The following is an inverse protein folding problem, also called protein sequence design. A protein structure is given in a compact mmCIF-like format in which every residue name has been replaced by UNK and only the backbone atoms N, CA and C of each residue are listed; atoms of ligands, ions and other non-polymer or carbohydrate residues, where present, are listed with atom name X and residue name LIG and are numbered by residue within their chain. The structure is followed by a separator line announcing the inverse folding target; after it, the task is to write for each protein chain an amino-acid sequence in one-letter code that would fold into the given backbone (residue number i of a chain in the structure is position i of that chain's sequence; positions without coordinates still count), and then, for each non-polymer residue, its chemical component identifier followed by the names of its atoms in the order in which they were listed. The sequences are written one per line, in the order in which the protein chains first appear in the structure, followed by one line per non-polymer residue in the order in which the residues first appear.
data_IF_551257079561
#
_entry.id   IF_551257079561
#
_cell.length_a   1.000
_cell.length_b   1.000
_cell.length_c   1.000
_cell.angle_alpha   90.00
_cell.angle_beta   90.00
_cell.angle_gamma   90.00
#
_symmetry.space_group_name_H-M   'P 1'
#
loop_
_entity.id
_entity.type
_entity.pdbx_description
1 polymer ?
#
# COMPACT_ATOMS: atom_id res chain seq x y z
N UNK A 1 63.52 0.87 -28.84
CA UNK A 1 62.42 0.31 -29.77
C UNK A 1 62.35 -0.85 -29.04
N UNK A 2 60.76 -1.32 -28.74
CA UNK A 2 60.39 -2.49 -28.08
C UNK A 2 59.73 -2.14 -26.78
N UNK A 3 58.20 -1.40 -26.94
CA UNK A 3 56.98 -2.08 -26.82
C UNK A 3 56.65 -2.97 -25.53
N UNK A 4 55.82 -2.46 -23.91
CA UNK A 4 54.94 -2.79 -24.51
C UNK A 4 54.24 -4.14 -24.08
N UNK A 5 54.59 -4.60 -22.84
CA UNK A 5 53.72 -5.27 -22.40
C UNK A 5 52.82 -5.02 -21.29
N UNK A 6 51.73 -4.52 -22.07
CA UNK A 6 50.13 -4.06 -21.09
C UNK A 6 49.71 -5.21 -20.41
N UNK A 7 50.04 -5.60 -19.38
CA UNK A 7 49.04 -6.57 -18.49
C UNK A 7 47.42 -6.56 -18.24
N UNK A 8 47.34 -7.24 -18.73
CA UNK A 8 45.53 -7.29 -19.29
C UNK A 8 45.08 -8.15 -17.53
N UNK A 9 44.91 -7.12 -17.05
CA UNK A 9 44.06 -7.67 -15.64
C UNK A 9 42.75 -7.57 -15.97
N UNK A 10 41.75 -8.70 -15.96
CA UNK A 10 40.27 -8.60 -16.40
C UNK A 10 39.95 -7.94 -15.40
N UNK A 11 39.05 -6.39 -15.25
CA UNK A 11 37.84 -6.32 -14.69
C UNK A 11 36.82 -7.00 -14.90
N UNK A 12 37.01 -7.99 -13.83
CA UNK A 12 35.73 -8.88 -12.74
C UNK A 12 35.51 -7.84 -12.07
N UNK A 13 34.77 -6.98 -11.83
CA UNK A 13 34.13 -6.72 -10.66
C UNK A 13 32.75 -7.26 -11.31
N UNK A 14 32.15 -8.03 -11.03
CA UNK A 14 30.71 -9.27 -11.36
C UNK A 14 29.92 -7.81 -10.74
N UNK A 15 29.48 -7.43 -11.23
CA UNK A 15 28.70 -6.45 -10.53
C UNK A 15 27.25 -7.30 -10.80
N UNK A 16 27.06 -7.99 -9.22
CA UNK A 16 25.90 -8.56 -9.48
C UNK A 16 24.56 -7.37 -10.20
N UNK A 17 24.11 -7.53 -10.72
CA UNK A 17 22.81 -6.76 -11.34
C UNK A 17 21.99 -7.78 -11.14
N UNK A 18 21.71 -7.08 -9.60
CA UNK A 18 20.05 -7.10 -8.89
C UNK A 18 19.39 -6.75 -10.25
N UNK A 19 18.81 -7.70 -10.34
CA UNK A 19 17.87 -7.33 -11.63
C UNK A 19 16.75 -6.86 -10.60
N UNK A 20 16.33 -5.42 -10.93
CA UNK A 20 15.50 -4.64 -10.59
C UNK A 20 14.47 -5.03 -11.29
N UNK A 21 13.76 -6.70 -11.03
CA UNK A 21 12.37 -7.01 -11.31
C UNK A 21 11.33 -5.66 -11.47
N UNK A 22 11.36 -4.61 -12.90
CA UNK A 22 11.00 -3.12 -12.72
C UNK A 22 9.58 -3.43 -13.06
N UNK A 23 8.79 -3.45 -11.41
CA UNK A 23 7.36 -3.10 -11.33
C UNK A 23 6.76 -2.86 -12.62
N UNK A 24 6.21 -4.42 -13.40
CA UNK A 24 5.22 -3.82 -14.70
C UNK A 24 4.31 -2.49 -14.31
N UNK A 25 3.91 -1.70 -14.62
CA UNK A 25 2.40 -0.88 -14.94
C UNK A 25 1.00 -2.08 -14.87
N UNK A 26 0.68 -2.02 -14.29
CA UNK A 26 -0.66 -2.67 -14.19
C UNK A 26 -2.06 -1.68 -14.62
N UNK A 27 -2.20 -2.00 -15.94
CA UNK A 27 -3.65 -1.69 -16.59
C UNK A 27 -4.69 -1.86 -16.51
N UNK A 28 -5.29 -2.73 -15.65
CA UNK A 28 -6.40 -3.67 -15.62
C UNK A 28 -6.92 -3.25 -13.91
N UNK A 29 -7.18 -2.59 -13.17
CA UNK A 29 -7.09 -2.68 -12.24
C UNK A 29 -8.51 -2.58 -11.36
N UNK A 30 -8.82 -3.00 -10.65
CA UNK A 30 -10.40 -3.61 -10.11
C UNK A 30 -10.22 -3.98 -8.70
N UNK A 31 -10.51 -2.49 -8.06
CA UNK A 31 -10.46 -2.04 -6.36
C UNK A 31 -11.44 -3.30 -5.83
N UNK A 32 -12.30 -3.59 -6.13
CA UNK A 32 -13.32 -5.00 -5.38
C UNK A 32 -12.64 -6.41 -5.75
N UNK A 33 -11.91 -6.30 -6.69
CA UNK A 33 -10.97 -7.88 -6.68
C UNK A 33 -9.98 -7.83 -6.24
N UNK A 34 -8.64 -6.68 -5.88
CA UNK A 34 -7.76 -6.48 -5.11
C UNK A 34 -7.99 -6.48 -3.72
N UNK A 35 -9.11 -6.17 -3.29
CA UNK A 35 -9.68 -5.78 -1.81
C UNK A 35 -10.40 -6.72 -1.14
N UNK A 36 -10.50 -8.12 -2.19
CA UNK A 36 -11.37 -9.24 -1.80
C UNK A 36 -12.24 -8.93 -0.79
N UNK A 37 -12.84 -7.97 -0.31
CA UNK A 37 -13.76 -7.75 0.68
C UNK A 37 -14.77 -9.13 1.51
N UNK A 38 -15.42 -10.31 0.67
CA UNK A 38 -16.04 -10.73 0.59
C UNK A 38 -15.27 -11.92 1.97
N UNK A 39 -14.07 -12.18 1.96
CA UNK A 39 -13.01 -12.75 2.76
C UNK A 39 -12.35 -11.94 4.05
N UNK A 40 -13.29 -10.96 4.01
CA UNK A 40 -12.58 -10.43 4.74
C UNK A 40 -11.49 -9.73 5.88
N UNK A 41 -10.44 -9.87 4.74
CA UNK A 41 -9.20 -9.77 5.24
C UNK A 41 -8.48 -8.64 5.83
N UNK A 42 -7.54 -8.39 6.69
CA UNK A 42 -7.05 -7.49 7.70
C UNK A 42 -6.38 -6.55 6.64
N UNK A 43 -6.60 -5.30 6.11
CA UNK A 43 -5.33 -4.31 5.41
C UNK A 43 -5.08 -3.26 6.64
N UNK A 44 -3.47 -3.40 6.70
CA UNK A 44 -3.19 -2.47 7.58
C UNK A 44 -1.94 -1.67 6.86
N UNK A 45 -2.21 -0.48 7.38
CA UNK A 45 -1.71 1.30 6.88
C UNK A 45 -0.31 0.97 6.80
N UNK A 46 0.86 0.73 6.00
CA UNK A 46 1.64 0.57 6.69
C UNK A 46 2.75 1.92 6.52
N UNK A 47 2.40 3.04 5.26
CA UNK A 47 3.28 4.21 4.89
C UNK A 47 1.88 5.32 4.46
N UNK A 48 1.87 6.14 4.90
CA UNK A 48 1.26 7.67 4.21
C UNK A 48 1.83 8.79 4.18
N UNK A 49 1.79 9.37 3.15
CA UNK A 49 1.80 10.90 2.79
C UNK A 49 0.82 12.09 3.85
N UNK A 50 0.39 11.52 4.18
CA UNK A 50 -0.95 11.98 4.95
C UNK A 50 -0.27 12.87 6.19
N UNK A 51 -0.33 13.89 6.43
CA UNK A 51 0.22 14.95 7.64
C UNK A 51 0.51 14.01 8.93
N UNK A 52 -0.93 13.50 9.10
CA UNK A 52 -1.45 13.00 11.11
C UNK A 52 -2.37 11.92 9.94
N UNK A 53 -1.40 10.83 9.73
CA UNK A 53 -2.24 9.38 9.27
C UNK A 53 -2.66 8.76 10.91
N UNK A 54 -3.30 8.28 10.91
CA UNK A 54 -4.20 7.36 12.44
C UNK A 54 -3.09 6.46 12.56
N UNK A 55 -2.57 6.38 14.09
CA UNK A 55 -2.12 5.30 14.19
C UNK A 55 -2.43 4.16 14.63
N UNK A 56 -1.73 3.13 14.00
CA UNK A 56 -1.94 1.45 13.86
C UNK A 56 -3.85 1.65 12.91
N UNK A 57 -3.73 1.85 12.27
CA UNK A 57 -5.10 2.21 10.97
C UNK A 57 -4.51 0.52 10.52
N UNK A 58 -5.84 0.21 10.39
CA UNK A 58 -6.43 -0.76 9.81
C UNK A 58 -8.04 -1.34 9.27
N UNK A 59 -8.05 -1.65 8.00
CA UNK A 59 -9.00 -1.76 7.45
C UNK A 59 -9.43 -3.56 7.78
N UNK A 60 -10.97 -3.60 7.66
CA UNK A 60 -11.77 -5.00 7.98
C UNK A 60 -12.70 -5.00 7.10
N UNK A 61 -13.28 -5.41 6.04
CA UNK A 61 -14.56 -5.59 5.52
C UNK A 61 -15.42 -6.24 6.30
N UNK A 62 -16.84 -6.15 6.86
CA UNK A 62 -17.86 -6.27 7.69
C UNK A 62 -19.20 -6.75 6.49
N UNK A 63 -19.53 -7.81 7.62
CA UNK A 63 -21.46 -7.93 6.99
C UNK A 63 -21.18 -9.12 5.62
N UNK A 64 -22.13 -8.93 4.82
CA UNK A 64 -21.56 -9.57 3.10
C UNK A 64 -21.50 -8.48 2.18
N UNK A 65 -20.25 -8.02 2.01
CA UNK A 65 -20.24 -7.36 0.78
C UNK A 65 -20.95 -8.08 -0.40
N UNK A 66 -21.00 -6.95 -1.20
CA UNK A 66 -21.72 -7.18 -2.44
C UNK A 66 -21.63 -6.07 -3.77
N UNK A 67 -20.43 -6.48 -4.62
CA UNK A 67 -20.12 -5.14 -5.63
C UNK A 67 -21.02 -4.50 -6.01
N UNK A 68 -20.96 -3.06 -5.86
CA UNK A 68 -20.02 -2.31 -5.66
C UNK A 68 -19.60 -2.28 -4.12
N UNK A 69 -20.32 -2.62 -2.93
CA UNK A 69 -20.39 -1.85 -1.60
C UNK A 69 -19.97 -3.24 -0.77
N UNK A 70 -19.74 -2.59 0.34
CA UNK A 70 -19.00 -2.97 1.38
C UNK A 70 -18.61 -1.93 2.51
N UNK A 71 -19.30 -2.43 3.88
CA UNK A 71 -18.90 -1.86 4.96
C UNK A 71 -17.30 -2.12 5.42
N UNK A 72 -16.90 -1.37 5.69
CA UNK A 72 -15.57 -1.34 6.57
C UNK A 72 -15.39 -0.55 7.63
N UNK A 73 -14.98 -1.78 8.35
CA UNK A 73 -14.46 -0.92 9.84
C UNK A 73 -13.03 -0.57 9.91
N UNK A 74 -12.68 0.52 9.92
CA UNK A 74 -11.25 0.94 10.40
C UNK A 74 -11.08 0.92 11.98
N UNK A 75 -10.10 0.51 12.05
CA UNK A 75 -10.30 0.35 13.32
C UNK A 75 -8.34 0.93 13.89
N UNK A 76 -8.40 1.99 14.97
CA UNK A 76 -6.88 2.78 15.07
C UNK A 76 -6.65 2.77 16.53
N UNK A 77 -5.38 3.45 17.02
CA UNK A 77 -5.13 3.96 18.50
C UNK A 77 -5.39 4.92 18.50
N UNK A 78 -5.44 5.54 19.41
CA UNK A 78 -5.33 7.35 20.03
C UNK A 78 -4.57 7.17 21.22
N UNK A 79 -4.50 8.45 21.29
CA UNK A 79 -4.05 8.52 23.24
C UNK A 79 -4.99 8.05 24.17
N UNK A 80 -5.99 7.51 24.23
CA UNK A 80 -7.24 7.06 24.82
C UNK A 80 -7.33 5.59 24.51
N UNK A 81 -6.58 4.90 23.42
CA UNK A 81 -6.75 3.71 23.73
C UNK A 81 -7.39 3.09 21.90
N UNK A 82 -7.74 2.06 22.17
CA UNK A 82 -8.47 1.74 20.42
C UNK A 82 -9.98 2.11 20.04
N UNK A 83 -9.63 2.95 19.23
CA UNK A 83 -11.28 3.28 18.30
C UNK A 83 -11.16 2.46 17.17
N UNK A 84 -12.69 2.47 16.83
CA UNK A 84 -13.57 2.46 15.51
C UNK A 84 -14.59 3.13 14.86
N UNK A 85 -14.33 2.84 13.26
CA UNK A 85 -15.41 3.43 12.97
C UNK A 85 -15.72 2.97 11.49
N UNK A 86 -17.37 2.59 11.20
CA UNK A 86 -17.40 2.11 10.49
C UNK A 86 -17.85 2.63 8.86
N UNK A 87 -17.33 2.36 8.03
CA UNK A 87 -17.63 3.53 6.99
C UNK A 87 -17.80 2.53 5.27
N UNK A 88 -18.67 3.18 4.85
CA UNK A 88 -19.62 2.44 3.65
C UNK A 88 -18.81 2.72 2.40
N UNK A 89 -17.96 1.78 1.59
CA UNK A 89 -16.70 1.78 0.79
C UNK A 89 -18.08 1.47 -0.49
N UNK A 90 -17.58 1.98 -1.49
CA UNK A 90 -18.07 1.76 -2.90
C UNK A 90 -17.00 1.45 -3.95
N UNK A 91 -16.89 0.64 -4.93
CA UNK A 91 -15.89 0.57 -5.99
C UNK A 91 -16.31 0.76 -7.41
N UNK A 92 -15.23 1.09 -8.19
CA UNK A 92 -15.32 1.54 -9.77
C UNK A 92 -14.39 1.48 -10.44
N UNK A 93 -14.03 -0.27 -10.62
CA UNK A 93 -12.66 -0.32 -11.41
C UNK A 93 -11.81 -0.01 -10.61
N UNK A 94 -10.33 0.72 -10.23
CA UNK A 94 -9.52 1.11 -9.64
C UNK A 94 -9.83 1.99 -8.65
N UNK A 95 -11.08 2.35 -8.93
CA UNK A 95 -11.45 3.71 -7.72
C UNK A 95 -12.43 3.43 -6.80
N UNK A 96 -12.00 4.01 -5.74
CA UNK A 96 -12.97 3.97 -4.40
C UNK A 96 -13.53 4.76 -3.56
N UNK A 97 -14.86 5.02 -3.13
CA UNK A 97 -15.29 5.82 -2.39
C UNK A 97 -15.42 5.33 -0.83
N UNK A 98 -15.00 6.26 0.00
CA UNK A 98 -15.39 5.64 1.19
C UNK A 98 -16.08 6.99 1.82
N UNK A 99 -17.25 6.53 2.61
CA UNK A 99 -18.41 7.43 3.55
C UNK A 99 -18.73 7.36 5.14
N UNK A 100 -19.03 8.44 5.47
CA UNK A 100 -19.24 8.14 7.37
C UNK A 100 -19.95 9.55 7.60
N UNK A 101 -20.83 9.34 7.42
CA UNK A 101 -22.27 10.53 7.65
C UNK A 101 -21.44 11.41 6.49
N UNK A 102 -21.48 12.69 6.50
CA UNK A 102 -21.47 13.79 5.71
C UNK A 102 -19.23 13.57 5.17
N UNK A 103 -18.91 13.03 5.88
CA UNK A 103 -17.69 12.89 5.76
C UNK A 103 -17.45 11.75 4.07
N UNK A 104 -16.83 12.40 3.54
CA UNK A 104 -16.48 11.61 2.00
C UNK A 104 -14.59 11.64 1.89
N UNK A 105 -14.39 10.17 1.30
CA UNK A 105 -12.59 10.05 1.17
C UNK A 105 -12.84 9.31 -0.40
N UNK A 106 -12.21 9.61 -1.22
CA UNK A 106 -11.93 9.17 -2.47
C UNK A 106 -10.34 8.89 -2.49
N UNK A 107 -9.95 7.47 -3.33
CA UNK A 107 -8.49 7.03 -3.54
C UNK A 107 -8.95 5.99 -5.03
N UNK A 108 -7.74 5.91 -5.22
CA UNK A 108 -7.52 5.20 -6.43
C UNK A 108 -6.26 4.47 -6.30
N UNK A 109 -6.18 2.97 -6.71
CA UNK A 109 -5.58 2.06 -6.77
C UNK A 109 -4.85 1.71 -7.68
N UNK A 110 -3.56 2.54 -8.03
CA UNK A 110 -2.54 2.66 -8.68
C UNK A 110 -1.34 1.21 -8.93
N UNK A 111 -1.66 0.73 -7.91
CA UNK A 111 -0.46 -0.68 -8.15
C UNK A 111 -1.06 -1.64 -6.80
N UNK A 112 -1.36 -2.99 -7.12
CA UNK A 112 -1.30 -4.35 -6.33
C UNK A 112 -1.67 -5.35 -6.47
N UNK A 113 -1.72 -6.31 -5.81
CA UNK A 113 -2.80 -7.69 -5.81
C UNK A 113 -3.11 -7.84 -4.29
N UNK A 114 -3.66 -9.07 -4.10
CA UNK A 114 -4.32 -9.24 -3.05
C UNK A 114 -3.82 -9.10 -1.70
N UNK A 115 -2.16 -8.97 -1.47
CA UNK A 115 -1.37 -8.85 -0.50
C UNK A 115 -1.21 -7.62 -0.08
N UNK A 116 -1.21 -6.41 -0.93
CA UNK A 116 -0.95 -5.35 -1.15
C UNK A 116 -1.37 -4.64 -2.00
N UNK A 117 -1.50 -2.94 -1.81
CA UNK A 117 -1.94 -2.05 -2.17
C UNK A 117 -1.41 -0.34 -1.99
N UNK A 118 -1.43 -0.19 -3.34
CA UNK A 118 -0.17 1.61 -3.45
C UNK A 118 -1.86 2.29 -3.69
N UNK A 119 -2.26 2.91 -3.50
CA UNK A 119 -3.33 4.00 -3.50
C UNK A 119 -3.13 5.37 -3.40
N UNK A 120 -3.79 6.04 -4.34
CA UNK A 120 -3.53 7.62 -4.47
C UNK A 120 -4.73 8.23 -3.92
N UNK A 121 -5.07 8.95 -3.29
CA UNK A 121 -6.23 9.73 -2.33
C UNK A 121 -6.12 11.02 -3.00
N UNK A 122 -7.70 11.25 -3.41
CA UNK A 122 -8.55 12.25 -3.96
C UNK A 122 -7.45 13.82 -3.76
N UNK A 123 -6.81 13.71 -2.53
CA UNK A 123 -5.72 14.60 -1.99
C UNK A 123 -5.20 14.88 -2.83
N UNK A 124 -4.56 13.42 -3.12
CA UNK A 124 -2.98 13.45 -3.99
C UNK A 124 -2.19 13.38 -2.92
N UNK A 125 -2.81 12.36 -1.35
CA UNK A 125 -1.56 11.94 -0.66
C UNK A 125 -1.48 10.49 -1.19
N UNK A 126 -0.60 10.00 -0.74
CA UNK A 126 -0.06 8.51 -1.48
C UNK A 126 -0.40 7.68 0.24
N UNK A 127 -0.78 6.14 0.02
CA UNK A 127 -0.70 4.98 1.00
C UNK A 127 -0.57 4.13 0.24
N UNK A 128 0.34 2.93 1.03
CA UNK A 128 0.44 1.68 1.23
C UNK A 128 -0.14 1.18 2.39
N UNK A 129 -0.45 -0.15 1.91
CA UNK A 129 -1.85 -0.74 2.23
C UNK A 129 -0.68 -2.67 2.53
N UNK A 130 -0.75 -3.00 3.82
CA UNK A 130 -0.71 -4.30 3.64
C UNK A 130 -1.37 -5.31 4.09
N UNK A 131 -1.53 -6.44 3.68
CA UNK A 131 -2.62 -7.68 3.69
C UNK A 131 -1.99 -8.28 5.20
N UNK A 132 -2.42 -8.15 6.48
CA UNK A 132 -2.04 -8.33 7.63
C UNK A 132 -1.62 -9.92 7.73
N UNK A 133 -1.99 -10.76 7.20
CA UNK A 133 -1.20 -12.34 7.25
C UNK A 133 -0.81 -12.59 6.46
N UNK A 134 -0.05 -11.81 5.33
CA UNK A 134 1.02 -12.12 4.06
C UNK A 134 2.22 -11.96 4.81
N UNK A 135 3.04 -12.72 4.89
CA UNK A 135 4.00 -13.47 5.13
C UNK A 135 5.40 -12.66 4.69
N UNK A 136 4.91 -12.91 3.29
CA UNK A 136 6.16 -11.96 1.95
C UNK A 136 4.99 -11.26 1.08
N UNK A 137 4.56 -10.12 1.29
CA UNK A 137 3.95 -9.20 0.39
C UNK A 137 4.49 -8.85 -0.80
N UNK A 138 3.96 -8.36 -2.00
CA UNK A 138 4.72 -8.18 -3.03
C UNK A 138 5.73 -6.98 -2.86
N UNK A 139 7.06 -7.01 -3.08
CA UNK A 139 8.11 -6.25 -3.01
C UNK A 139 7.73 -4.86 -4.07
N UNK A 140 6.95 -5.01 -5.14
CA UNK A 140 7.04 -3.90 -5.26
C UNK A 140 5.46 -2.57 -5.43
N UNK A 141 4.87 -3.32 -4.43
CA UNK A 141 4.25 -2.51 -3.88
C UNK A 141 4.50 -1.11 -3.30
N UNK A 142 5.97 -1.70 -2.09
CA UNK A 142 7.02 -0.47 -1.61
C UNK A 142 7.62 0.36 -2.60
N UNK A 143 8.05 -0.25 -3.29
CA UNK A 143 8.85 0.46 -4.96
C UNK A 143 8.25 1.27 -5.29
N UNK A 144 6.79 0.90 -5.34
CA UNK A 144 5.68 1.92 -6.09
C UNK A 144 4.92 3.20 -5.21
N UNK A 145 5.19 2.55 -4.35
CA UNK A 145 4.85 3.89 -3.56
C UNK A 145 6.07 4.83 -3.45
N UNK A 146 6.79 4.30 -2.97
CA UNK A 146 8.51 4.84 -2.70
C UNK A 146 8.88 5.70 -4.34
N UNK A 147 8.32 5.74 -5.45
CA UNK A 147 8.71 6.51 -6.48
C UNK A 147 7.14 7.29 -6.84
N UNK A 148 6.00 7.15 -6.16
CA UNK A 148 5.07 7.89 -6.07
C UNK A 148 5.08 8.97 -5.67
N UNK A 149 5.82 8.83 -4.54
CA UNK A 149 5.54 9.88 -3.28
C UNK A 149 6.78 10.67 -3.58
N UNK A 150 7.70 10.42 -4.75
CA UNK A 150 8.50 11.71 -5.44
C UNK A 150 9.44 12.28 -4.41
N UNK A 151 9.88 11.45 -3.13
CA UNK A 151 10.71 12.44 -2.39
C UNK A 151 9.45 12.95 -0.97
N UNK A 152 8.45 12.99 -1.06
CA UNK A 152 7.26 13.57 -0.03
C UNK A 152 7.83 13.05 1.33
N UNK A 153 7.71 13.72 2.14
CA UNK A 153 7.93 12.87 3.80
C UNK A 153 6.41 12.04 3.56
N UNK A 154 6.94 10.71 4.67
CA UNK A 154 5.46 10.02 4.90
C UNK A 154 5.97 9.53 6.35
N UNK A 155 4.59 8.48 6.89
CA UNK A 155 4.52 8.17 7.99
C UNK A 155 4.54 6.68 8.43
N UNK A 156 4.60 6.30 8.82
CA UNK A 156 5.02 4.43 9.13
C UNK A 156 3.67 4.32 10.38
N UNK A 157 2.57 4.35 10.40
CA UNK A 157 1.41 4.15 11.50
C UNK A 157 1.57 2.58 11.67
N UNK A 158 2.07 1.50 11.40
CA UNK A 158 2.44 0.31 12.58
C UNK A 158 3.77 0.32 13.22
N UNK A 159 4.96 1.48 13.42
CA UNK A 159 5.88 2.02 13.79
C UNK A 159 4.90 2.12 15.16
N UNK A 160 3.87 2.41 15.94
CA UNK A 160 3.22 2.81 16.65
C UNK A 160 2.77 2.16 18.05
N UNK A 161 3.34 0.87 18.19
CA UNK A 161 3.23 0.14 19.25
C UNK A 161 2.01 -0.26 19.24
N UNK A 162 1.76 -1.40 18.13
CA UNK A 162 0.24 -1.61 17.68
C UNK A 162 -0.20 -2.81 18.05
N UNK A 163 0.81 -3.29 19.21
CA UNK A 163 0.20 -4.41 20.22
C UNK A 163 -0.93 -4.38 20.80
N UNK A 164 -2.14 -5.53 20.75
CA UNK A 164 -3.13 -5.23 21.67
C UNK A 164 -4.26 -5.30 20.77
N UNK A 165 -4.35 -5.72 19.85
CA UNK A 165 -5.19 -5.29 18.36
C UNK A 165 -6.50 -6.18 18.43
#
# INVERSE_FOLDING_TARGET
MGRLAAILTCWLVAGVAKSNAQCAVQTDLDAWNLLDPAMHHTFLLESSTKPNPKDCLRAIAQGNPVKPNAQVTLRFKTEKGWEATNWKFVTDGPKMTATLGDRKEEGTIVYGDRTCHVIVLGSGNIEYWKRSDSSDPNPCCQQVFDNKRAGRDFREPQKKDCTGA
#
